data_IF_467730176114
#
_entry.id   IF_467730176114
#
_cell.length_a   1.000
_cell.length_b   1.000
_cell.length_c   1.000
_cell.angle_alpha   90.00
_cell.angle_beta   90.00
_cell.angle_gamma   90.00
#
_symmetry.space_group_name_H-M   'P 1'
#
loop_
_entity.id
_entity.type
_entity.pdbx_description
1 polymer ?
#
# COMPACT_ATOMS: atom_id res chain seq x y z
N UNK A 1 12.30 -21.05 -4.86
CA UNK A 1 12.56 -19.49 -5.09
C UNK A 1 13.84 -19.63 -4.71
N UNK A 2 14.51 -18.36 -5.82
CA UNK A 2 16.11 -18.03 -6.02
C UNK A 2 16.09 -17.14 -4.72
N UNK A 3 17.69 -17.46 -4.59
CA UNK A 3 18.28 -16.72 -2.97
C UNK A 3 17.62 -15.45 -2.64
N UNK A 4 17.66 -14.58 -3.93
CA UNK A 4 17.57 -13.10 -3.43
C UNK A 4 15.58 -13.14 -3.18
N UNK A 5 14.73 -13.57 -3.53
CA UNK A 5 13.36 -13.80 -3.23
C UNK A 5 13.02 -13.72 -1.71
N UNK A 6 13.99 -15.35 -1.93
CA UNK A 6 13.90 -15.53 0.10
C UNK A 6 14.32 -14.38 1.25
N UNK A 7 15.55 -13.85 0.74
CA UNK A 7 15.98 -12.81 1.32
C UNK A 7 15.51 -11.01 1.18
N UNK A 8 14.57 -10.68 0.15
CA UNK A 8 13.37 -10.12 -0.01
C UNK A 8 12.46 -10.13 1.23
N UNK A 9 11.80 -11.53 1.23
CA UNK A 9 10.66 -12.08 2.39
C UNK A 9 10.87 -12.11 3.41
N UNK A 10 12.30 -12.56 3.88
CA UNK A 10 12.65 -12.52 4.98
C UNK A 10 12.99 -10.97 5.66
N UNK A 11 13.55 -10.30 4.98
CA UNK A 11 13.56 -8.79 5.20
C UNK A 11 12.12 -8.32 5.07
N UNK A 12 11.46 -8.21 4.68
CA UNK A 12 9.77 -8.08 4.35
C UNK A 12 8.97 -8.71 5.45
N UNK A 13 9.09 -9.85 6.30
CA UNK A 13 8.71 -10.14 7.65
C UNK A 13 8.71 -9.47 9.01
N UNK A 14 10.20 -8.59 9.08
CA UNK A 14 10.46 -7.99 10.01
C UNK A 14 9.53 -6.97 10.50
N UNK A 15 9.26 -6.34 9.10
CA UNK A 15 7.91 -5.17 9.30
C UNK A 15 6.91 -5.57 9.72
N UNK A 16 6.11 -6.87 9.66
CA UNK A 16 5.01 -7.10 9.73
C UNK A 16 4.70 -6.78 11.02
N UNK A 17 5.66 -6.96 12.13
CA UNK A 17 5.12 -6.97 13.42
C UNK A 17 5.04 -5.36 13.92
N UNK A 18 5.96 -4.48 13.17
CA UNK A 18 6.05 -3.44 13.22
C UNK A 18 4.15 -2.45 12.52
N UNK A 19 3.66 -2.99 11.73
CA UNK A 19 2.23 -2.56 10.88
C UNK A 19 1.06 -3.18 11.84
N UNK A 20 1.23 -4.41 11.76
CA UNK A 20 0.13 -4.99 12.99
C UNK A 20 0.19 -4.21 14.06
N UNK A 21 1.24 -4.35 14.84
CA UNK A 21 0.90 -2.67 15.77
C UNK A 21 0.47 -1.78 16.02
N UNK A 22 0.89 -0.89 15.23
CA UNK A 22 0.44 0.53 14.04
C UNK A 22 -0.79 0.45 14.19
N UNK A 23 -1.41 -0.58 13.69
CA UNK A 23 -3.10 -0.65 13.16
C UNK A 23 -3.56 -0.98 14.32
N UNK A 24 -3.06 -1.82 15.21
CA UNK A 24 -3.63 -2.25 16.35
C UNK A 24 -3.76 -0.94 17.54
N UNK A 25 -2.69 0.09 17.39
CA UNK A 25 -3.17 1.02 18.35
C UNK A 25 -3.85 2.19 17.83
N UNK A 26 -3.85 2.31 16.66
CA UNK A 26 -5.06 2.95 15.82
C UNK A 26 -6.22 2.87 16.17
N UNK A 27 -6.70 1.71 16.27
CA UNK A 27 -8.10 0.59 16.30
C UNK A 27 -8.75 0.67 17.76
N UNK A 28 -7.29 0.93 18.69
CA UNK A 28 -7.72 1.00 20.28
C UNK A 28 -8.35 2.19 20.42
N UNK A 29 -7.48 3.09 20.34
CA UNK A 29 -8.00 4.65 20.53
C UNK A 29 -9.27 5.25 19.76
N UNK A 30 -9.92 5.12 20.21
CA UNK A 30 -10.99 6.14 19.48
C UNK A 30 -10.59 7.20 18.58
N UNK A 31 -9.67 8.78 19.55
CA UNK A 31 -9.30 9.53 18.91
C UNK A 31 -8.54 9.12 17.16
N UNK A 32 -7.29 8.20 18.24
CA UNK A 32 -6.47 7.54 17.30
C UNK A 32 -7.14 7.07 15.49
N UNK A 33 -7.87 6.29 16.23
CA UNK A 33 -8.70 5.60 14.87
C UNK A 33 -9.67 6.46 14.21
N UNK A 34 -10.03 7.32 14.66
CA UNK A 34 -10.87 8.60 14.14
C UNK A 34 -9.64 9.33 13.17
N UNK A 35 -8.61 9.98 13.51
CA UNK A 35 -7.32 10.68 13.26
C UNK A 35 -7.27 9.66 12.10
N UNK A 36 -6.91 8.66 11.99
CA UNK A 36 -6.46 7.88 11.05
C UNK A 36 -7.33 7.39 10.01
N UNK A 37 -8.35 7.25 10.33
CA UNK A 37 -9.68 6.61 9.69
C UNK A 37 -10.47 8.32 8.81
N UNK A 38 -10.06 9.36 8.63
CA UNK A 38 -10.11 10.72 8.77
C UNK A 38 -10.16 10.79 6.92
N UNK A 39 -9.04 9.64 6.33
CA UNK A 39 -9.02 9.55 5.10
C UNK A 39 -9.52 8.69 4.69
N UNK A 40 -10.56 7.63 5.32
CA UNK A 40 -11.83 7.16 4.98
C UNK A 40 -12.64 7.72 3.98
N UNK A 41 -12.94 6.76 3.07
CA UNK A 41 -13.89 7.55 2.22
C UNK A 41 -15.23 6.68 2.32
N UNK A 42 -15.12 5.20 3.34
CA UNK A 42 -16.53 4.40 2.77
C UNK A 42 -17.35 5.36 2.72
N UNK A 43 -18.50 4.91 2.33
CA UNK A 43 -20.03 5.82 2.08
C UNK A 43 -19.73 6.99 0.77
N UNK A 44 -18.90 7.07 0.08
CA UNK A 44 -18.48 8.29 -0.86
C UNK A 44 -18.41 7.46 -2.51
N UNK A 45 -18.32 8.47 -3.31
CA UNK A 45 -18.11 8.07 -4.72
C UNK A 45 -16.41 8.03 -4.29
N UNK A 46 -15.76 7.26 -5.30
CA UNK A 46 -14.10 6.59 -5.31
C UNK A 46 -13.59 8.66 -5.81
N UNK A 47 -12.72 9.13 -5.50
CA UNK A 47 -12.16 9.57 -5.59
C UNK A 47 -10.63 9.52 -5.35
N UNK A 48 -9.91 9.53 -6.51
CA UNK A 48 -8.59 9.12 -6.79
C UNK A 48 -7.79 10.75 -6.75
N UNK A 49 -6.73 11.28 -6.06
CA UNK A 49 -5.64 12.50 -6.76
C UNK A 49 -5.45 12.18 -8.32
N UNK A 50 -5.32 13.31 -8.78
CA UNK A 50 -4.73 13.20 -10.22
C UNK A 50 -5.36 11.94 -11.40
N UNK A 51 -6.64 11.74 -10.93
CA UNK A 51 -7.60 10.62 -11.30
C UNK A 51 -8.90 10.47 -11.81
N UNK A 52 -9.49 11.06 -12.60
CA UNK A 52 -11.02 10.73 -12.46
C UNK A 52 -12.02 9.30 -12.39
N UNK A 53 -11.61 8.60 -11.53
CA UNK A 53 -11.70 7.02 -11.45
C UNK A 53 -13.43 7.02 -11.75
N UNK A 54 -14.49 7.97 -11.13
CA UNK A 54 -15.07 8.05 -11.08
C UNK A 54 -15.81 8.00 -12.57
N UNK A 55 -15.83 8.80 -13.47
CA UNK A 55 -16.10 9.19 -14.46
C UNK A 55 -15.13 7.97 -15.75
N UNK A 56 -14.19 7.60 -15.49
CA UNK A 56 -13.44 6.57 -16.18
C UNK A 56 -14.66 4.83 -15.79
N UNK A 57 -15.28 4.30 -14.84
CA UNK A 57 -15.70 3.48 -14.03
C UNK A 57 -17.04 3.43 -15.00
N UNK A 58 -17.75 4.72 -14.51
CA UNK A 58 -19.15 4.81 -15.86
C UNK A 58 -18.94 5.08 -17.13
N UNK A 59 -17.73 4.81 -17.84
CA UNK A 59 -17.32 4.55 -19.18
C UNK A 59 -17.33 3.44 -19.62
N UNK A 60 -16.91 2.91 -18.45
CA UNK A 60 -16.04 1.33 -18.50
C UNK A 60 -17.36 0.07 -18.56
N UNK A 61 -17.15 -1.09 -19.10
CA UNK A 61 -18.08 -2.38 -18.79
C UNK A 61 -18.13 -2.66 -17.02
N UNK A 62 -19.45 -2.84 -16.37
CA UNK A 62 -18.79 -3.49 -14.71
C UNK A 62 -17.70 -4.22 -14.73
N UNK A 63 -16.76 -4.12 -13.84
CA UNK A 63 -15.97 -4.97 -13.40
C UNK A 63 -15.32 -4.62 -12.08
N UNK A 64 -14.39 -5.38 -11.81
CA UNK A 64 -14.12 -5.71 -10.19
C UNK A 64 -13.04 -4.42 -10.18
N UNK A 65 -12.89 -3.45 -9.15
CA UNK A 65 -12.02 -2.96 -8.53
C UNK A 65 -11.36 -3.55 -7.31
N UNK A 66 -9.90 -3.37 -7.32
CA UNK A 66 -9.08 -3.91 -5.91
C UNK A 66 -8.20 -2.87 -5.62
N UNK A 67 -8.54 -2.36 -4.55
CA UNK A 67 -7.22 -1.70 -3.31
C UNK A 67 -6.64 -2.99 -2.81
N UNK A 68 -5.51 -2.73 -3.06
CA UNK A 68 -4.37 -2.99 -3.06
C UNK A 68 -3.27 -2.94 -2.48
N UNK A 69 -2.64 -3.67 -0.74
CA UNK A 69 -2.18 -3.28 0.00
C UNK A 69 -3.12 -2.36 1.14
N UNK A 70 -4.17 -2.09 1.22
CA UNK A 70 -5.17 -1.30 1.66
C UNK A 70 -5.08 -0.68 3.33
N UNK A 71 -4.39 -1.72 3.60
CA UNK A 71 -4.00 -1.58 5.34
C UNK A 71 -5.51 -1.69 5.86
N UNK A 72 -5.78 -1.01 6.67
CA UNK A 72 -7.00 -0.28 7.27
C UNK A 72 -7.58 1.31 7.26
N UNK A 73 -6.70 1.69 5.83
CA UNK A 73 -7.52 3.02 5.55
C UNK A 73 -8.54 3.11 5.04
N UNK A 74 -8.85 2.50 3.78
CA UNK A 74 -10.13 2.58 3.24
C UNK A 74 -10.31 4.00 2.18
N UNK A 75 -9.08 3.92 1.91
CA UNK A 75 -8.91 5.39 1.36
C UNK A 75 -9.68 5.73 0.18
N UNK A 76 -10.30 5.21 -1.01
CA UNK A 76 -10.44 5.25 -2.12
C UNK A 76 -12.01 5.62 -2.75
N UNK A 77 -12.79 5.26 -1.62
CA UNK A 77 -14.49 5.27 -1.75
C UNK A 77 -15.33 4.33 -2.56
N UNK A 78 -16.21 3.63 -2.01
CA UNK A 78 -16.66 2.81 -2.78
C UNK A 78 -18.34 2.58 -3.25
N UNK A 79 -18.73 3.77 -3.90
CA UNK A 79 -19.59 4.09 -4.85
C UNK A 79 -18.81 4.47 -6.29
N UNK A 80 -19.89 4.81 -7.11
CA UNK A 80 -19.21 5.29 -8.28
C UNK A 80 -20.66 5.73 -9.18
N UNK A 81 -20.92 7.34 -9.13
CA UNK A 81 -22.14 8.00 -9.55
C UNK A 81 -21.92 9.60 -9.23
N UNK A 82 -22.86 9.71 -10.06
CA UNK A 82 -23.25 11.48 -9.87
C UNK A 82 -24.29 11.86 -8.69
N UNK A 83 -23.79 13.04 -7.85
CA UNK A 83 -25.32 13.21 -6.88
C UNK A 83 -25.71 12.10 -6.31
N UNK A 84 -27.11 11.97 -6.06
CA UNK A 84 -27.95 11.04 -5.36
C UNK A 84 -28.21 9.90 -6.15
N UNK A 85 -27.78 9.92 -7.66
CA UNK A 85 -27.76 8.91 -8.13
C UNK A 85 -26.58 7.91 -7.81
N UNK A 86 -25.89 7.00 -7.02
CA UNK A 86 -24.62 5.83 -7.06
C UNK A 86 -25.35 4.89 -6.52
N UNK A 87 -23.87 3.64 -7.06
CA UNK A 87 -24.05 2.95 -6.91
C UNK A 87 -22.66 2.27 -6.12
N UNK A 88 -23.00 1.39 -5.36
CA UNK A 88 -22.00 0.68 -5.02
C UNK A 88 -20.85 -0.23 -5.89
N UNK A 89 -19.55 -0.06 -5.97
CA UNK A 89 -18.54 -0.97 -6.61
C UNK A 89 -18.45 -1.76 -6.18
N UNK A 90 -17.80 -2.63 -6.99
CA UNK A 90 -17.68 -4.19 -6.46
C UNK A 90 -16.04 -4.47 -6.18
N UNK A 91 -16.01 -3.73 -4.98
CA UNK A 91 -14.62 -3.02 -4.61
C UNK A 91 -14.08 -4.64 -3.74
N UNK A 92 -12.91 -4.69 -4.27
CA UNK A 92 -12.22 -5.83 -2.99
C UNK A 92 -10.43 -5.28 -2.89
N UNK A 93 -11.36 -5.01 -1.39
CA UNK A 93 -9.80 -4.63 -0.26
C UNK A 93 -8.67 -5.80 -0.01
N UNK A 94 -7.96 -6.15 -0.11
CA UNK A 94 -6.50 -6.73 -0.56
C UNK A 94 -5.28 -6.24 0.22
N UNK A 95 -5.07 -7.18 0.80
CA UNK A 95 -3.65 -6.83 1.62
C UNK A 95 -3.08 -8.22 2.19
N UNK A 96 -1.98 -8.46 2.06
CA UNK A 96 -1.02 -9.78 2.70
C UNK A 96 -1.65 -10.16 4.19
N UNK A 97 -1.74 -8.71 5.26
CA UNK A 97 -1.93 -9.06 6.56
C UNK A 97 -3.42 -8.93 7.18
N UNK A 98 -4.09 -9.16 6.15
CA UNK A 98 -5.56 -9.19 5.84
C UNK A 98 -6.20 -10.22 7.10
N UNK A 99 -5.58 -11.26 7.65
CA UNK A 99 -6.17 -11.77 8.66
C UNK A 99 -5.59 -11.23 10.37
N UNK A 100 -4.56 -10.26 10.20
CA UNK A 100 -4.45 -9.78 11.67
C UNK A 100 -5.40 -8.66 11.49
N UNK A 101 -5.50 -7.44 10.33
CA UNK A 101 -6.32 -6.71 10.25
C UNK A 101 -7.34 -6.86 10.43
N UNK A 102 -8.43 -8.06 10.16
CA UNK A 102 -9.53 -8.39 10.23
C UNK A 102 -9.81 -8.46 11.86
N UNK A 103 -8.74 -9.77 12.79
CA UNK A 103 -9.05 -10.06 13.72
C UNK A 103 -8.55 -8.51 14.77
N UNK A 104 -7.91 -7.37 14.71
CA UNK A 104 -8.30 -6.40 14.99
C UNK A 104 -9.14 -5.10 14.75
N UNK A 105 -10.03 -5.13 13.71
CA UNK A 105 -11.20 -4.62 13.26
C UNK A 105 -12.53 -5.38 14.48
N UNK A 106 -12.32 -7.07 14.64
CA UNK A 106 -13.15 -7.53 15.43
C UNK A 106 -12.70 -6.97 16.91
N UNK A 107 -11.88 -7.68 17.76
CA UNK A 107 -11.17 -7.39 18.70
C UNK A 107 -11.64 -5.69 19.33
N UNK A 108 -11.61 -4.72 18.39
CA UNK A 108 -11.96 -3.33 18.88
C UNK A 108 -13.21 -3.02 18.31
N UNK A 109 -14.22 -3.93 17.86
CA UNK A 109 -15.56 -4.15 17.34
C UNK A 109 -15.76 -2.42 16.36
N UNK A 110 -14.77 -2.33 15.60
CA UNK A 110 -14.69 -1.84 14.09
C UNK A 110 -15.54 -2.47 12.86
N UNK A 111 -16.27 -1.67 12.63
CA UNK A 111 -17.40 -2.46 11.91
C UNK A 111 -16.06 -1.53 10.10
N UNK A 112 -15.63 -2.47 9.54
CA UNK A 112 -15.31 -2.24 8.52
C UNK A 112 -15.25 -3.50 7.48
N UNK A 113 -14.86 -2.98 6.24
CA UNK A 113 -15.37 -4.17 5.56
C UNK A 113 -14.05 -4.94 5.54
N UNK A 114 -14.61 -6.30 5.26
CA UNK A 114 -13.48 -7.15 5.10
C UNK A 114 -12.60 -6.83 4.39
N UNK A 115 -11.12 -7.57 4.56
CA UNK A 115 -10.44 -7.33 4.00
C UNK A 115 -10.12 -8.73 3.19
N UNK A 116 -9.55 -9.23 2.15
CA UNK A 116 -9.37 -10.23 1.57
C UNK A 116 -7.48 -10.43 1.62
N UNK A 117 -7.35 -11.88 1.81
CA UNK A 117 -5.99 -12.06 1.37
C UNK A 117 -5.56 -11.83 0.12
N UNK A 118 -4.13 -11.19 -0.11
CA UNK A 118 -3.89 -11.60 -1.02
C UNK A 118 -2.34 -10.44 -1.41
N UNK A 119 -1.28 -10.51 -2.28
CA UNK A 119 -0.21 -9.82 -2.12
C UNK A 119 0.16 -9.54 -3.64
N UNK A 120 0.61 -8.46 -3.72
CA UNK A 120 0.38 -7.76 -5.47
C UNK A 120 1.86 -8.65 -5.84
N UNK A 121 2.69 -9.23 -5.26
CA UNK A 121 3.45 -9.72 -6.34
C UNK A 121 3.05 -11.00 -6.80
N UNK A 122 1.84 -11.48 -6.30
CA UNK A 122 1.50 -12.47 -6.84
C UNK A 122 -0.34 -12.12 -7.40
N UNK A 123 -0.70 -10.79 -7.61
CA UNK A 123 -2.37 -10.63 -7.49
C UNK A 123 -2.91 -11.41 -8.59
N UNK A 124 -2.24 -11.79 -9.71
CA UNK A 124 -3.02 -12.68 -10.74
C UNK A 124 -3.31 -13.52 -10.65
N UNK A 125 -2.84 -14.55 -9.60
CA UNK A 125 -3.67 -16.13 -9.11
C UNK A 125 -4.57 -15.86 -8.34
N UNK A 126 -4.29 -14.59 -7.74
CA UNK A 126 -5.52 -14.21 -6.70
C UNK A 126 -6.76 -13.86 -7.37
N UNK A 127 -6.65 -13.26 -8.85
CA UNK A 127 -7.88 -12.78 -9.15
C UNK A 127 -7.18 -13.12 -10.72
N UNK A 128 -7.64 -14.32 -11.40
CA UNK A 128 -7.41 -14.43 -12.42
C UNK A 128 -7.99 -14.79 -13.92
N UNK A 129 -9.32 -14.04 -13.59
CA UNK A 129 -10.47 -13.66 -14.81
C UNK A 129 -9.93 -12.90 -15.26
N UNK A 130 -9.16 -11.70 -15.47
CA UNK A 130 -9.11 -9.87 -15.84
C UNK A 130 -10.51 -9.49 -16.46
N UNK A 131 -11.40 -9.26 -15.05
CA UNK A 131 -12.95 -8.65 -15.07
C UNK A 131 -12.18 -7.33 -14.31
N UNK A 132 -10.84 -7.28 -14.21
CA UNK A 132 -10.59 -5.80 -12.78
C UNK A 132 -10.69 -4.41 -13.86
N UNK A 133 -11.50 -4.08 -13.52
CA UNK A 133 -11.37 -3.04 -14.33
C UNK A 133 -10.59 -1.81 -13.98
N UNK A 134 -9.98 -1.99 -12.48
CA UNK A 134 -8.88 -1.09 -11.84
C UNK A 134 -8.21 -1.58 -10.95
N UNK A 135 -7.17 -1.26 -10.76
CA UNK A 135 -6.63 -1.93 -9.23
C UNK A 135 -5.34 -0.50 -8.82
N UNK A 136 -5.28 -0.28 -7.49
CA UNK A 136 -5.45 0.68 -6.71
C UNK A 136 -4.08 0.44 -5.87
N UNK A 137 -3.00 0.96 -5.87
CA UNK A 137 -1.74 0.90 -4.88
C UNK A 137 -1.67 2.24 -4.35
N UNK A 138 -1.70 2.81 -2.88
CA UNK A 138 -2.02 3.75 -2.28
C UNK A 138 -0.65 3.72 -1.28
N UNK A 139 0.07 3.80 -1.85
CA UNK A 139 1.23 3.87 -0.14
C UNK A 139 1.66 2.73 0.22
N UNK A 140 1.77 1.20 -1.03
CA UNK A 140 2.22 0.38 -0.15
C UNK A 140 2.69 -0.42 -1.18
N UNK A 141 3.60 0.10 -2.56
CA UNK A 141 3.94 -0.03 -3.47
C UNK A 141 5.63 -0.32 -2.63
N UNK A 142 6.28 0.86 -1.95
CA UNK A 142 7.27 0.64 -1.18
C UNK A 142 7.95 -0.60 -0.06
N UNK A 143 6.28 -1.26 0.30
CA UNK A 143 6.33 -2.19 1.00
C UNK A 143 6.36 -3.94 0.49
N UNK A 144 5.86 -3.61 -0.89
CA UNK A 144 6.50 -4.45 -1.52
C UNK A 144 7.63 -5.15 -1.34
N UNK A 145 8.23 -6.94 -1.41
CA UNK A 145 9.31 -7.25 -1.65
C UNK A 145 10.05 -7.26 -2.95
N UNK A 146 9.19 -6.88 -3.98
CA UNK A 146 9.12 -6.96 -5.71
C UNK A 146 8.50 -6.08 -5.72
N UNK A 147 8.53 -4.96 -5.78
CA UNK A 147 7.64 -4.25 -6.45
C UNK A 147 7.06 -3.59 -8.10
N UNK A 148 8.15 -4.13 -8.55
CA UNK A 148 8.15 -4.06 -10.28
C UNK A 148 7.24 -5.34 -10.48
N UNK A 149 7.46 -6.17 -9.62
CA UNK A 149 6.64 -7.59 -9.87
C UNK A 149 5.08 -7.14 -9.68
N UNK A 150 5.15 -6.25 -8.15
CA UNK A 150 3.38 -6.01 -8.03
C UNK A 150 3.08 -5.30 -9.41
N UNK A 151 3.35 -4.30 -9.55
CA UNK A 151 2.73 -3.43 -10.93
C UNK A 151 3.00 -4.30 -12.01
N UNK A 152 3.32 -4.93 -12.37
CA UNK A 152 3.12 -6.42 -13.50
C UNK A 152 1.75 -7.19 -13.74
N UNK A 153 1.74 -7.50 -12.21
CA UNK A 153 1.10 -8.98 -11.57
C UNK A 153 -0.71 -7.68 -11.54
N UNK A 154 -0.13 -6.54 -10.79
CA UNK A 154 -1.49 -5.45 -10.97
C UNK A 154 -2.35 -5.27 -12.40
N UNK A 155 -1.03 -4.85 -13.36
CA UNK A 155 -1.48 -4.88 -14.37
C UNK A 155 -1.60 -6.34 -15.57
N UNK A 156 -1.02 -7.57 -14.72
CA UNK A 156 -1.91 -8.84 -15.82
C UNK A 156 -3.00 -8.91 -15.02
N UNK A 157 -3.99 -8.45 -13.68
CA UNK A 157 -4.94 -8.33 -13.08
C UNK A 157 -5.65 -7.81 -13.99
N UNK A 158 -5.73 -6.63 -14.66
CA UNK A 158 -6.98 -5.82 -15.04
C UNK A 158 -6.81 -6.05 -16.21
N UNK A 159 -8.41 -5.72 -17.21
CA UNK A 159 -8.52 -6.30 -18.72
C UNK A 159 -7.40 -5.45 -19.04
N UNK A 160 -7.81 -5.62 -20.47
CA UNK A 160 -7.25 -4.46 -21.76
C UNK A 160 -8.29 -3.37 -21.76
N UNK A 161 -7.81 -2.06 -21.54
CA UNK A 161 -8.61 -0.89 -21.84
C UNK A 161 -8.89 -0.87 -20.03
N UNK A 162 -8.24 -1.84 -18.94
CA UNK A 162 -8.70 -1.09 -17.61
C UNK A 162 -6.87 -0.53 -17.15
N UNK A 163 -7.24 -0.01 -16.03
CA UNK A 163 -6.35 1.08 -14.91
C UNK A 163 -5.38 0.39 -14.14
N UNK A 164 -4.23 0.56 -14.07
CA UNK A 164 -3.46 0.11 -12.71
C UNK A 164 -3.02 1.64 -12.01
N UNK A 165 -3.88 2.20 -11.12
CA UNK A 165 -3.46 3.53 -10.04
C UNK A 165 -2.42 3.54 -9.19
N UNK A 166 -1.49 4.18 -9.34
CA UNK A 166 -0.81 4.26 -7.86
C UNK A 166 -0.70 5.68 -7.46
N UNK A 167 -0.07 5.45 -6.16
CA UNK A 167 -0.14 6.97 -5.28
C UNK A 167 0.67 6.88 -3.95
N UNK A 168 1.91 7.77 -4.23
CA UNK A 168 2.70 7.60 -3.26
C UNK A 168 3.70 8.67 -2.35
N UNK A 169 4.16 8.54 -1.41
CA UNK A 169 5.22 9.35 -1.08
C UNK A 169 6.38 8.97 -2.10
N UNK A 170 7.24 10.30 -2.55
CA UNK A 170 7.88 9.88 -2.75
C UNK A 170 9.62 9.69 -1.80
N UNK A 171 10.50 8.85 -2.62
CA UNK A 171 11.58 8.13 -1.67
C UNK A 171 11.13 7.97 -0.20
N UNK A 172 10.39 7.52 -0.03
CA UNK A 172 9.92 7.10 2.02
C UNK A 172 10.94 5.75 2.19
N UNK A 173 11.28 5.20 1.46
CA UNK A 173 12.74 4.15 2.20
C UNK A 173 14.05 4.91 2.40
N UNK A 174 14.51 5.97 1.83
CA UNK A 174 15.25 6.80 2.26
C UNK A 174 14.82 7.62 3.63
N UNK A 175 13.25 8.14 3.55
CA UNK A 175 13.17 8.80 4.73
C UNK A 175 13.08 8.34 5.70
N UNK A 176 12.70 6.58 5.55
CA UNK A 176 12.68 5.59 6.84
C UNK A 176 13.55 4.90 6.74
N UNK A 177 14.66 5.40 6.23
CA UNK A 177 16.36 4.75 6.45
C UNK A 177 16.38 2.85 6.22
N UNK A 178 15.47 2.97 4.73
CA UNK A 178 15.39 1.33 4.94
C UNK A 178 14.88 0.29 5.49
N UNK A 179 14.34 0.91 6.84
CA UNK A 179 13.80 0.20 8.08
C UNK A 179 12.57 -0.39 7.54
N UNK A 180 11.46 -1.74 8.26
CA UNK A 180 10.56 -2.37 8.12
C UNK A 180 10.29 -2.52 6.56
N UNK A 181 9.13 -2.42 6.83
CA UNK A 181 8.54 -2.43 5.15
C UNK A 181 9.53 -1.63 4.02
N UNK A 182 9.59 0.03 4.23
CA UNK A 182 10.15 1.02 3.33
C UNK A 182 11.40 0.68 2.98
N UNK A 183 11.89 -0.41 1.76
CA UNK A 183 12.66 -0.59 1.32
C UNK A 183 13.04 -0.27 -0.18
N UNK A 184 12.18 0.13 -0.61
CA UNK A 184 11.86 0.96 -2.39
C UNK A 184 11.76 2.47 -2.37
N UNK A 185 12.45 3.14 -3.29
CA UNK A 185 12.01 4.14 -3.47
C UNK A 185 11.06 4.09 -4.50
N UNK A 186 9.95 5.23 -4.65
CA UNK A 186 9.40 5.66 -5.60
C UNK A 186 9.81 7.17 -6.20
N UNK A 187 9.72 7.44 -7.38
CA UNK A 187 9.92 8.53 -7.62
C UNK A 187 9.34 8.52 -8.98
N UNK A 188 9.45 10.06 -9.41
CA UNK A 188 8.86 10.88 -10.62
C UNK A 188 10.20 11.27 -11.38
N UNK A 189 10.71 11.28 -12.82
CA UNK A 189 11.81 11.87 -13.43
C UNK A 189 11.28 11.99 -14.85
N UNK A 190 11.03 12.77 -15.63
CA UNK A 190 11.07 13.48 -16.60
C UNK A 190 9.64 12.58 -17.18
N UNK A 191 8.69 12.07 -16.14
CA UNK A 191 7.09 11.70 -16.71
C UNK A 191 7.46 10.77 -16.88
N UNK A 192 8.76 9.64 -16.24
CA UNK A 192 8.45 8.17 -16.11
C UNK A 192 8.84 7.64 -14.35
N UNK A 193 8.04 6.85 -14.21
CA UNK A 193 7.88 6.02 -12.93
C UNK A 193 9.51 5.24 -12.41
N UNK A 194 9.92 6.10 -11.84
CA UNK A 194 11.23 5.53 -11.46
C UNK A 194 10.87 4.46 -9.85
N UNK A 195 11.88 2.95 -9.93
CA UNK A 195 11.13 2.64 -8.38
C UNK A 195 12.83 1.91 -8.70
N UNK A 196 13.49 2.12 -7.65
CA UNK A 196 15.19 2.15 -7.18
C UNK A 196 15.41 1.86 -5.52
N UNK A 197 16.34 1.58 -5.21
CA UNK A 197 16.99 1.31 -3.86
C UNK A 197 18.50 1.13 -3.84
N UNK A 198 19.54 0.85 -2.68
CA UNK A 198 20.47 0.80 -2.70
C UNK A 198 20.98 -0.25 -3.63
N UNK A 199 20.42 -1.15 -4.10
CA UNK A 199 20.97 -2.03 -5.19
C UNK A 199 20.60 -1.78 -6.42
N UNK A 200 19.77 -0.97 -6.95
CA UNK A 200 19.65 -0.24 -8.35
C UNK A 200 18.32 0.25 -8.47
N UNK A 201 18.58 0.79 -9.86
CA UNK A 201 17.28 1.96 -10.24
C UNK A 201 16.62 1.42 -11.52
N UNK A 202 15.32 1.09 -11.55
CA UNK A 202 14.34 0.77 -13.23
C UNK A 202 13.58 1.84 -13.33
N UNK A 203 13.32 1.99 -14.50
CA UNK A 203 12.55 2.70 -15.55
C UNK A 203 11.07 1.95 -15.91
N UNK A 204 10.35 1.90 -14.75
CA UNK A 204 8.75 0.77 -15.19
C UNK A 204 7.91 1.55 -16.61
N UNK A 205 8.14 2.86 -16.53
CA UNK A 205 7.67 3.07 -17.86
C UNK A 205 8.05 2.71 -19.18
N UNK A 206 9.15 2.66 -19.24
CA UNK A 206 9.74 2.08 -20.12
C UNK A 206 9.71 0.16 -20.27
N UNK A 207 9.72 -0.48 -19.17
CA UNK A 207 9.81 -1.81 -18.77
C UNK A 207 7.93 -2.15 -19.56
N UNK A 208 7.14 -0.84 -19.39
CA UNK A 208 6.09 -1.29 -19.39
C UNK A 208 5.48 -0.81 -21.17
N UNK A 209 5.85 -0.05 -21.30
CA UNK A 209 5.89 0.77 -23.16
C UNK A 209 5.21 -0.41 -23.93
N UNK A 210 5.18 -1.98 -24.07
CA UNK A 210 4.88 -2.62 -25.32
C UNK A 210 3.43 -2.81 -24.66
N UNK A 211 2.94 -2.86 -23.15
CA UNK A 211 1.87 -3.65 -22.72
C UNK A 211 0.49 -2.62 -22.17
N UNK A 212 1.45 -1.08 -21.86
CA UNK A 212 0.56 -0.08 -21.18
C UNK A 212 0.82 1.19 -21.96
N UNK A 213 0.24 2.55 -22.08
CA UNK A 213 0.13 3.93 -21.65
C UNK A 213 0.55 4.25 -20.21
N UNK A 214 1.75 5.31 -19.67
CA UNK A 214 1.40 5.31 -18.16
C UNK A 214 1.57 7.04 -18.36
N UNK A 215 0.54 7.94 -17.44
CA UNK A 215 0.71 9.50 -17.66
C UNK A 215 1.56 9.31 -15.42
N UNK A 216 2.22 10.04 -15.50
CA UNK A 216 3.45 9.81 -14.26
C UNK A 216 3.40 11.90 -13.69
N UNK A 217 3.04 11.95 -12.46
CA UNK A 217 2.82 13.10 -12.28
C UNK A 217 3.52 13.28 -10.66
N UNK A 218 4.12 14.31 -10.53
CA UNK A 218 4.29 14.65 -8.98
C UNK A 218 3.63 15.81 -8.97
N UNK A 219 2.39 15.71 -7.64
CA UNK A 219 1.69 16.49 -7.81
C UNK A 219 2.27 17.76 -6.37
N UNK A 220 1.83 18.83 -7.00
CA UNK A 220 2.73 20.22 -6.30
C UNK A 220 2.14 20.86 -5.20
N UNK A 221 0.95 19.98 -4.89
CA UNK A 221 0.70 20.53 -3.12
C UNK A 221 1.28 19.66 -1.94
N UNK A 222 0.87 18.78 -2.58
CA UNK A 222 0.97 16.87 -1.64
C UNK A 222 2.79 16.69 -1.68
N UNK A 223 3.13 16.53 -2.90
CA UNK A 223 4.23 16.35 -2.97
C UNK A 223 4.22 14.62 -3.66
N UNK A 224 3.14 14.04 -3.95
CA UNK A 224 2.96 12.49 -4.33
C UNK A 224 2.83 12.18 -5.70
N UNK A 225 4.11 11.16 -5.97
CA UNK A 225 3.87 10.63 -7.27
C UNK A 225 2.57 9.69 -7.77
N UNK A 226 1.63 10.48 -8.49
CA UNK A 226 0.85 9.59 -9.51
C UNK A 226 1.21 9.02 -10.72
N UNK A 227 1.00 7.69 -10.24
CA UNK A 227 1.00 6.87 -12.22
C UNK A 227 -0.27 6.33 -12.75
N UNK A 228 -0.85 6.59 -13.09
CA UNK A 228 -1.94 6.04 -14.06
C UNK A 228 -1.59 5.10 -15.44
N UNK A 229 -1.59 3.73 -15.24
CA UNK A 229 -1.20 3.18 -16.35
C UNK A 229 -2.35 2.64 -16.82
N UNK A 230 -2.60 2.74 -18.24
CA UNK A 230 -3.30 2.09 -18.48
C UNK A 230 -3.18 0.91 -19.86
N UNK A 231 -3.72 -0.11 -19.32
CA UNK A 231 -3.60 -1.18 -20.03
C UNK A 231 -3.50 -1.37 -21.83
N UNK A 232 -3.16 -1.37 -22.43
CA UNK A 232 -3.11 -1.78 -23.87
C UNK A 232 -3.15 -2.94 -24.75
N UNK A 233 -2.35 -3.48 -24.15
CA UNK A 233 -1.90 -5.35 -24.72
C UNK A 233 -2.01 -6.00 -23.21
N UNK A 234 -2.26 -7.67 -23.91
CA UNK A 234 -2.00 -8.74 -22.91
C UNK A 234 -0.48 -8.68 -22.47
N UNK A 235 -0.11 -8.68 -21.16
CA UNK A 235 1.07 -9.00 -20.45
C UNK A 235 1.75 -10.16 -20.45
N UNK A 236 2.82 -10.42 -20.82
CA UNK A 236 2.91 -12.29 -20.71
C UNK A 236 2.92 -12.67 -19.19
N UNK A 237 2.37 -13.54 -19.07
CA UNK A 237 2.53 -14.72 -17.24
C UNK A 237 4.00 -14.77 -17.26
N UNK A 238 4.21 -14.17 -16.23
CA UNK A 238 5.36 -14.61 -15.88
C UNK A 238 4.80 -15.76 -14.71
N UNK A 239 5.74 -16.85 -15.28
CA UNK A 239 5.56 -18.44 -14.41
C UNK A 239 4.23 -18.54 -13.87
N UNK A 240 3.65 -19.32 -13.98
CA UNK A 240 2.29 -20.11 -13.03
C UNK A 240 2.28 -20.52 -11.60
N UNK A 241 2.49 -18.99 -11.13
CA UNK A 241 2.04 -19.45 -9.17
C UNK A 241 1.44 -19.98 -9.36
N UNK A 242 1.20 -21.35 -8.43
CA UNK A 242 0.30 -21.90 -7.72
C UNK A 242 -0.10 -21.17 -6.60
N UNK A 243 -1.38 -21.07 -6.15
CA UNK A 243 -2.21 -20.41 -5.30
C UNK A 243 -1.82 -21.25 -4.10
N UNK A 244 -1.37 -22.84 -3.77
CA UNK A 244 -1.05 -23.07 -3.01
C UNK A 244 0.20 -22.99 -2.00
N UNK A 245 1.17 -22.71 -3.26
CA UNK A 245 2.63 -22.55 -2.83
C UNK A 245 2.93 -21.17 -2.12
N UNK A 246 1.86 -20.17 -2.90
CA UNK A 246 1.46 -18.73 -1.90
C UNK A 246 1.17 -18.75 -0.64
N UNK A 247 -0.12 -19.60 -0.32
CA UNK A 247 -0.69 -19.52 1.02
C UNK A 247 0.38 -20.05 1.93
N UNK A 248 1.31 -21.26 1.46
CA UNK A 248 2.46 -22.16 2.23
C UNK A 248 2.83 -20.98 2.94
N UNK A 249 3.97 -20.16 1.70
CA UNK A 249 5.01 -19.18 2.04
C UNK A 249 4.34 -17.88 2.87
N UNK A 250 3.04 -17.48 2.67
CA UNK A 250 2.41 -17.11 3.50
C UNK A 250 2.42 -17.33 4.96
N UNK A 251 1.85 -18.68 5.37
CA UNK A 251 2.05 -19.38 6.77
C UNK A 251 3.14 -19.55 7.21
N UNK A 252 4.29 -19.66 6.44
CA UNK A 252 5.74 -20.01 7.10
C UNK A 252 6.14 -18.38 7.49
N UNK A 253 5.94 -17.54 6.44
CA UNK A 253 6.47 -15.73 7.39
C UNK A 253 5.73 -15.90 8.54
N UNK A 254 4.13 -15.88 8.33
CA UNK A 254 3.16 -15.50 9.24
C UNK A 254 3.97 -16.44 10.91
N UNK A 255 4.27 -17.78 10.72
CA UNK A 255 4.84 -18.59 11.84
C UNK A 255 6.00 -18.23 11.77
N UNK A 256 7.24 -17.98 11.87
CA UNK A 256 8.28 -17.21 11.58
C UNK A 256 8.16 -16.07 12.65
N UNK A 257 7.21 -15.02 12.52
CA UNK A 257 6.58 -14.03 13.44
C UNK A 257 6.00 -14.50 14.51
N UNK A 258 5.92 -15.44 14.69
CA UNK A 258 4.96 -15.64 16.19
C UNK A 258 6.42 -16.27 17.35
N UNK A 259 7.42 -17.02 16.57
CA UNK A 259 8.61 -17.11 17.15
C UNK A 259 9.32 -16.16 17.49
N UNK A 260 9.83 -14.87 16.61
CA UNK A 260 10.70 -13.58 16.66
C UNK A 260 9.54 -12.71 17.53
N UNK A 261 8.31 -12.66 17.82
CA UNK A 261 7.66 -11.67 18.84
C UNK A 261 8.77 -11.75 20.53
N UNK A 262 9.65 -12.40 20.72
CA UNK A 262 10.23 -12.24 22.38
C UNK A 262 9.38 -11.09 22.77
N UNK A 263 9.22 -11.38 24.29
CA UNK A 263 8.52 -10.47 24.96
C UNK A 263 9.36 -9.24 24.78
N UNK A 264 10.99 -9.31 24.96
CA UNK A 264 11.70 -7.99 24.70
C UNK A 264 11.38 -7.11 23.38
N UNK A 265 10.96 -7.53 22.38
CA UNK A 265 10.38 -7.34 21.49
C UNK A 265 9.28 -6.36 21.11
N UNK A 266 8.41 -7.40 21.94
CA UNK A 266 7.06 -7.02 22.42
C UNK A 266 6.98 -5.19 23.39
N UNK A 267 8.11 -5.21 24.36
CA UNK A 267 8.00 -4.26 25.46
C UNK A 267 8.77 -2.92 24.80
N UNK A 268 9.84 -2.98 23.68
CA UNK A 268 10.49 -2.32 23.30
C UNK A 268 9.82 -1.16 21.81
N UNK A 269 8.12 -2.23 21.52
CA UNK A 269 7.40 -0.89 20.54
C UNK A 269 6.35 -1.06 21.36
N UNK A 270 6.03 -1.64 22.21
CA UNK A 270 4.77 -0.90 23.42
C UNK A 270 5.20 0.54 23.79
N UNK A 271 6.87 0.77 24.42
CA UNK A 271 7.77 1.98 24.49
C UNK A 271 7.65 3.04 23.29
N UNK A 272 8.20 2.34 22.52
CA UNK A 272 8.06 3.46 20.70
C UNK A 272 7.15 3.67 20.82
N UNK A 273 5.66 3.45 20.81
CA UNK A 273 4.23 3.68 20.70
C UNK A 273 3.79 4.35 21.74
N UNK A 274 3.96 4.77 22.82
CA UNK A 274 4.10 4.93 23.52
C UNK A 274 4.25 6.80 23.97
N UNK A 275 5.89 6.48 23.10
CA UNK A 275 6.28 7.64 23.08
C UNK A 275 5.97 8.54 21.94
N UNK A 276 5.62 8.08 20.44
CA UNK A 276 5.28 8.20 19.59
C UNK A 276 3.78 8.98 19.76
N UNK A 277 3.12 8.22 20.45
CA UNK A 277 1.32 8.86 20.91
C UNK A 277 1.16 9.74 21.59
N UNK A 278 2.95 10.09 22.99
CA UNK A 278 2.59 11.01 23.60
C UNK A 278 2.84 12.42 22.80
N UNK A 279 4.14 12.19 21.80
CA UNK A 279 4.72 13.59 20.94
C UNK A 279 3.26 13.75 19.81
N UNK A 280 2.56 13.17 19.80
CA UNK A 280 1.59 13.08 18.49
C UNK A 280 0.49 13.58 19.30
N UNK A 281 -0.22 13.41 20.48
CA UNK A 281 -1.17 14.10 21.05
C UNK A 281 -0.78 15.54 21.59
N UNK A 282 1.15 15.82 21.87
CA UNK A 282 0.72 17.17 22.30
C UNK A 282 1.23 17.94 20.84
N UNK A 283 1.75 17.21 19.70
CA UNK A 283 2.15 17.71 18.58
C UNK A 283 0.61 18.17 17.96
N UNK A 284 -0.53 17.87 18.32
CA UNK A 284 -1.60 17.86 17.52
C UNK A 284 -2.29 19.59 17.81
N UNK A 285 -1.89 19.67 19.12
CA UNK A 285 -1.72 21.75 19.12
C UNK A 285 -0.78 22.19 18.48
N UNK A 286 -0.03 22.12 17.84
CA UNK A 286 1.28 22.40 17.41
C UNK A 286 0.58 22.93 16.04
N UNK A 287 1.20 24.42 15.43
CA UNK A 287 1.31 24.32 14.29
C UNK A 287 1.93 23.58 13.09
N UNK A 288 1.58 23.45 11.81
CA UNK A 288 2.15 22.66 10.94
C UNK A 288 3.84 22.98 10.59
N UNK A 289 4.29 23.89 10.89
CA UNK A 289 5.44 25.02 10.61
C UNK A 289 6.26 24.06 12.04
N UNK A 290 5.53 24.44 12.93
CA UNK A 290 5.97 23.58 14.55
C UNK A 290 6.21 22.35 14.41
N UNK A 291 5.80 21.41 13.68
CA UNK A 291 5.81 19.99 13.55
C UNK A 291 6.71 19.64 12.04
N UNK A 292 7.04 20.49 11.27
CA UNK A 292 8.24 19.80 10.65
C UNK A 292 9.60 20.73 11.13
N UNK A 293 9.51 21.65 11.92
CA UNK A 293 10.69 22.45 12.79
C UNK A 293 11.54 20.91 13.87
N UNK A 294 10.51 19.99 14.52
CA UNK A 294 10.60 19.38 15.81
C UNK A 294 11.33 18.08 14.66
N UNK A 295 10.32 17.65 13.54
CA UNK A 295 10.56 16.57 12.84
C UNK A 295 12.48 16.86 12.31
N UNK A 296 12.38 17.62 12.07
CA UNK A 296 13.83 18.19 11.44
C UNK A 296 15.01 17.98 12.80
N UNK A 297 14.54 18.36 13.80
CA UNK A 297 15.48 18.50 15.18
C UNK A 297 15.76 17.23 15.74
N UNK A 298 15.01 16.41 15.52
CA UNK A 298 14.65 15.00 15.81
C UNK A 298 15.44 14.35 15.00
N UNK A 299 15.26 14.39 13.55
CA UNK A 299 16.20 13.85 12.75
C UNK A 299 17.36 14.01 12.76
N UNK A 300 18.03 15.35 13.11
CA UNK A 300 19.52 15.83 13.27
C UNK A 300 19.92 14.90 14.55
N UNK A 301 19.52 14.75 15.63
CA UNK A 301 20.33 14.03 16.85
C UNK A 301 19.87 12.31 16.54
N UNK A 302 19.63 12.37 15.75
CA UNK A 302 19.68 10.55 15.02
C UNK A 302 20.72 10.58 14.01
N UNK A 303 21.59 11.81 13.38
CA UNK A 303 22.81 11.44 12.65
C UNK A 303 24.22 11.59 13.33
N UNK A 304 23.86 12.14 14.81
CA UNK A 304 25.08 12.82 15.70
C UNK A 304 25.71 11.36 16.63
N UNK A 305 24.88 10.78 16.42
CA UNK A 305 25.26 9.08 17.11
C UNK A 305 25.69 7.72 16.12
N UNK A 306 25.85 7.51 14.80
CA UNK A 306 26.41 6.75 14.11
C UNK A 306 27.92 7.83 13.96
#
# INVERSE_FOLDING_TARGET
>A
MKDKERQAYEKWTDGIAYEVAFWNNACRWTKTFMSTMRWSHLGSVICLEGFDANRFLLSQPAGKVLDVGCGMSFATGNFVGEGQVRKPLDIHYVDPLAHYFNAIAARHKRELPTIEFGMMEHLSAFFPNQDTALVIIQNALDHSSEPIKGVIEALQTVRIGGVVYLNHHPNEAETEHYKGFHQYNINEDNGHLIIWNQEGRSDVTDMLKPFATMEVNRQLDTGHIIAVIHKTAAVPSQAKNDKTDIHSLCEKMMTSQRKAQSIGHAVKYKLKYWAFNTIQFFAQSLSYETKMKLKKLIRQDSQSHE
#
